data_IF_398245322264
#
_entry.id   IF_398245322264
#
_cell.length_a   1.000
_cell.length_b   1.000
_cell.length_c   1.000
_cell.angle_alpha   90.00
_cell.angle_beta   90.00
_cell.angle_gamma   90.00
#
_symmetry.space_group_name_H-M   'P 1'
#
loop_
_entity.id
_entity.type
_entity.pdbx_description
1 polymer ?
#
# COMPACT_ATOMS: atom_id res chain seq x y z
N UNK A 1 15.67 -0.98 -4.26
CA UNK A 1 14.15 -0.93 -3.83
C UNK A 1 12.86 -1.53 -5.30
N UNK A 2 12.81 -1.24 -6.17
CA UNK A 2 12.30 -2.33 -7.23
C UNK A 2 12.68 -3.48 -7.58
N UNK A 3 13.46 -3.97 -7.12
CA UNK A 3 13.87 -5.33 -7.15
C UNK A 3 13.38 -6.04 -5.64
N UNK A 4 13.55 -5.51 -4.46
CA UNK A 4 12.79 -5.93 -3.18
C UNK A 4 11.14 -6.14 -3.41
N UNK A 5 10.54 -5.00 -4.01
CA UNK A 5 8.94 -5.36 -3.99
C UNK A 5 8.70 -5.96 -5.30
N UNK A 6 9.59 -6.33 -6.38
CA UNK A 6 8.96 -7.65 -7.03
C UNK A 6 9.00 -8.94 -6.80
N UNK A 7 9.68 -9.09 -5.45
CA UNK A 7 9.86 -10.64 -5.25
C UNK A 7 8.47 -10.69 -3.93
N UNK A 8 7.40 -9.93 -3.39
CA UNK A 8 6.68 -9.63 -3.06
C UNK A 8 5.19 -10.10 -4.37
N UNK A 9 4.01 -11.09 -4.01
CA UNK A 9 3.04 -11.02 -4.65
C UNK A 9 2.08 -10.05 -4.81
N UNK A 10 1.74 -9.31 -3.64
CA UNK A 10 0.76 -7.79 -3.61
C UNK A 10 2.05 -7.09 -2.62
N UNK A 11 1.54 -5.75 -2.90
CA UNK A 11 2.61 -4.89 -2.40
C UNK A 11 1.55 -3.77 -1.90
N UNK A 12 1.04 -3.89 -0.47
CA UNK A 12 -0.13 -2.80 -0.04
C UNK A 12 0.68 -2.00 0.23
N UNK A 13 0.29 -0.64 0.32
CA UNK A 13 1.21 0.79 0.47
C UNK A 13 -0.39 1.85 1.54
N UNK A 14 -0.24 0.97 2.88
CA UNK A 14 -0.63 2.43 3.67
C UNK A 14 -0.17 3.70 3.54
N UNK A 15 -1.19 4.78 3.33
CA UNK A 15 -0.98 6.11 2.96
C UNK A 15 -1.86 7.20 3.69
N UNK A 16 -1.68 8.29 3.89
CA UNK A 16 -2.18 8.82 5.16
C UNK A 16 -2.43 10.19 3.88
N UNK A 17 -2.58 9.88 2.82
CA UNK A 17 -2.54 10.75 1.63
C UNK A 17 -3.72 10.39 0.95
N UNK A 18 -3.35 11.04 -0.81
CA UNK A 18 -4.28 10.83 -2.02
C UNK A 18 -3.65 9.70 -2.69
N UNK A 19 -2.88 9.18 -2.19
CA UNK A 19 -2.01 8.02 -3.44
C UNK A 19 -0.28 8.50 -3.74
N UNK A 20 -0.02 9.38 -3.00
CA UNK A 20 1.10 10.00 -3.64
C UNK A 20 2.63 8.96 -3.91
N UNK A 21 2.49 8.30 -3.00
CA UNK A 21 3.59 7.09 -2.58
C UNK A 21 3.17 5.77 -3.27
N UNK A 22 1.92 4.74 -3.97
CA UNK A 22 1.62 4.31 -4.11
C UNK A 22 2.16 5.15 -6.01
N UNK A 23 1.86 5.88 -6.18
CA UNK A 23 1.67 6.70 -7.43
C UNK A 23 3.43 6.64 -7.77
N UNK A 24 4.09 7.12 -7.38
CA UNK A 24 5.60 7.28 -7.12
C UNK A 24 6.51 5.81 -7.37
N UNK A 25 5.76 4.93 -6.69
CA UNK A 25 6.06 3.32 -6.48
C UNK A 25 5.39 2.94 -8.17
N UNK A 26 4.83 3.06 -8.68
CA UNK A 26 4.00 2.61 -9.67
C UNK A 26 4.94 3.44 -11.03
N UNK A 27 5.09 4.67 -11.05
CA UNK A 27 5.79 5.47 -11.78
C UNK A 27 8.04 4.92 -11.58
N UNK A 28 7.85 4.95 -10.62
CA UNK A 28 9.74 4.78 -10.60
C UNK A 28 10.20 3.33 -10.48
N UNK A 29 9.22 2.26 -10.45
CA UNK A 29 9.45 0.87 -9.95
C UNK A 29 8.78 -0.45 -10.99
N UNK A 30 7.63 0.15 -11.36
CA UNK A 30 6.56 -0.71 -12.29
C UNK A 30 5.86 -1.58 -11.69
N UNK A 31 5.81 -1.83 -10.21
CA UNK A 31 5.13 -2.32 -9.41
C UNK A 31 3.57 -2.33 -9.43
N UNK A 32 2.44 -3.16 -8.93
CA UNK A 32 1.43 -2.77 -8.91
C UNK A 32 1.40 -2.89 -7.36
N UNK A 33 1.55 -1.40 -6.97
CA UNK A 33 1.41 -0.86 -5.90
C UNK A 33 -0.04 -0.50 -5.60
N UNK A 34 -0.52 -1.04 -4.40
CA UNK A 34 -2.03 -1.09 -4.19
C UNK A 34 -2.21 -0.02 -3.19
N UNK A 35 -2.96 0.79 -3.66
CA UNK A 35 -2.91 2.10 -2.37
C UNK A 35 -3.79 1.62 -1.46
N UNK A 36 -3.67 2.18 -0.11
CA UNK A 36 -4.59 2.17 1.08
C UNK A 36 -4.62 3.60 1.77
N UNK A 37 -5.34 4.76 1.44
CA UNK A 37 -5.71 5.74 1.49
C UNK A 37 -6.27 6.42 2.76
N UNK A 38 -5.80 6.98 3.52
CA UNK A 38 -6.87 8.22 4.66
C UNK A 38 -6.95 8.73 5.12
N UNK A 39 -7.58 10.08 4.84
CA UNK A 39 -7.48 11.49 5.04
C UNK A 39 -8.35 11.66 6.42
N UNK A 40 -8.38 10.94 7.49
CA UNK A 40 -9.10 11.66 8.77
C UNK A 40 -8.37 12.25 9.61
N UNK A 41 -7.25 12.56 9.61
CA UNK A 41 -6.00 13.14 10.49
C UNK A 41 -5.61 12.28 11.44
N UNK A 42 -6.08 11.28 11.50
CA UNK A 42 -5.54 9.93 12.23
C UNK A 42 -4.80 9.32 11.43
N UNK A 43 -3.70 8.16 12.61
CA UNK A 43 -3.12 7.40 11.83
C UNK A 43 -3.80 6.42 12.16
N UNK A 44 -3.47 4.90 11.09
CA UNK A 44 -3.95 3.84 10.87
C UNK A 44 -4.19 3.34 12.32
N UNK A 45 -5.26 2.77 12.63
CA UNK A 45 -5.01 1.54 13.79
C UNK A 45 -4.36 0.05 13.34
N UNK A 46 -4.30 -0.43 13.68
CA UNK A 46 -3.25 -2.09 13.48
C UNK A 46 -4.64 -2.88 12.87
N UNK A 47 -5.90 -3.38 13.69
CA UNK A 47 -6.94 -3.38 12.66
C UNK A 47 -6.85 -3.26 11.11
N UNK A 48 -6.81 -1.75 10.95
CA UNK A 48 -7.22 -1.18 9.75
C UNK A 48 -6.59 -2.04 9.10
N UNK A 49 -5.41 -2.18 9.43
CA UNK A 49 -3.84 -2.61 8.52
C UNK A 49 -3.83 -4.02 8.32
N UNK A 50 -4.31 -5.11 9.59
CA UNK A 50 -4.73 -6.27 9.28
C UNK A 50 -5.68 -6.91 8.39
N UNK A 51 -7.04 -6.23 8.86
CA UNK A 51 -8.18 -6.58 7.88
C UNK A 51 -7.90 -6.38 5.97
N UNK A 52 -7.31 -5.18 5.88
CA UNK A 52 -6.87 -4.92 4.63
C UNK A 52 -6.24 -5.54 4.00
N UNK A 53 -5.05 -6.25 5.05
CA UNK A 53 -4.11 -7.43 4.45
C UNK A 53 -5.06 -8.67 4.04
N UNK A 54 -6.24 -9.22 5.28
CA UNK A 54 -6.51 -10.05 5.18
C UNK A 54 -7.43 -10.51 3.68
N UNK A 55 -8.26 -9.26 3.38
CA UNK A 55 -8.76 -9.54 2.02
C UNK A 55 -8.06 -9.35 0.86
N UNK A 56 -6.60 -10.03 0.90
CA UNK A 56 -5.87 -10.38 -0.33
C UNK A 56 -5.78 -12.01 0.12
N UNK A 57 -6.21 -12.61 0.80
CA UNK A 57 -6.27 -13.98 1.16
C UNK A 57 -7.44 -15.04 0.91
N UNK A 58 -8.49 -13.88 0.97
CA UNK A 58 -9.92 -14.78 0.33
C UNK A 58 -9.57 -14.86 -1.08
#
# INVERSE_FOLDING_TARGET
MGEVLRNFKKVLVPEMNLGQLSRLLRAEYLVDAISFSKLQGRPFLISEIRNRVLEFFD
#
